data_IF_141526094796
#
_entry.id   IF_141526094796
#
_cell.length_a   1.000
_cell.length_b   1.000
_cell.length_c   1.000
_cell.angle_alpha   90.00
_cell.angle_beta   90.00
_cell.angle_gamma   90.00
#
_symmetry.space_group_name_H-M   'P 1'
#
loop_
_entity.id
_entity.type
_entity.pdbx_description
1 polymer ?
#
# COMPACT_ATOMS: atom_id res chain seq x y z
N UNK A 1 -18.72 -4.39 -5.46
CA UNK A 1 -17.61 -4.79 -6.61
C UNK A 1 -17.01 -3.72 -6.98
N UNK A 2 -17.85 -2.76 -8.02
CA UNK A 2 -17.08 -1.75 -8.72
C UNK A 2 -15.98 -0.62 -8.22
N UNK A 3 -16.53 -0.86 -6.76
CA UNK A 3 -14.71 0.30 -6.10
C UNK A 3 -14.08 -1.11 -5.36
N UNK A 4 -13.80 -2.64 -5.40
CA UNK A 4 -13.09 -3.15 -5.22
C UNK A 4 -11.94 -3.59 -5.78
N UNK A 5 -12.65 -3.38 -8.13
CA UNK A 5 -11.99 -3.16 -8.60
C UNK A 5 -11.22 -2.46 -8.93
N UNK A 6 -11.61 -1.06 -9.28
CA UNK A 6 -11.12 0.22 -8.70
C UNK A 6 -10.33 0.31 -8.23
N UNK A 7 -10.33 0.29 -7.20
CA UNK A 7 -9.12 0.18 -6.04
C UNK A 7 -7.92 -0.96 -6.44
N UNK A 8 -8.24 -2.38 -6.57
CA UNK A 8 -7.13 -3.54 -7.20
C UNK A 8 -6.38 -2.96 -8.51
N UNK A 9 -7.63 -1.92 -9.30
CA UNK A 9 -6.32 -1.28 -10.51
C UNK A 9 -5.54 -0.12 -10.39
N UNK A 10 -5.75 0.53 -9.53
CA UNK A 10 -5.53 1.71 -9.32
C UNK A 10 -3.90 1.46 -8.47
N UNK A 11 -4.59 0.45 -7.53
CA UNK A 11 -3.27 -0.12 -6.70
C UNK A 11 -2.01 -1.03 -7.41
N UNK A 12 -2.42 -1.95 -8.16
CA UNK A 12 -1.72 -2.41 -9.49
C UNK A 12 -0.83 -1.49 -9.83
N UNK A 13 -1.39 -0.60 -10.61
CA UNK A 13 -0.78 0.42 -11.75
C UNK A 13 0.12 1.34 -10.25
N UNK A 14 0.25 1.80 -9.93
CA UNK A 14 0.93 2.91 -8.23
C UNK A 14 1.98 1.69 -8.28
N UNK A 15 1.78 0.45 -7.87
CA UNK A 15 2.61 -0.43 -7.40
C UNK A 15 4.21 -0.50 -8.73
N UNK A 16 3.26 -0.87 -9.57
CA UNK A 16 3.94 -1.13 -10.76
C UNK A 16 4.69 -0.05 -11.00
N UNK A 17 4.30 1.03 -10.81
CA UNK A 17 4.77 2.19 -11.68
C UNK A 17 6.25 2.51 -10.71
N UNK A 18 5.54 2.53 -9.26
CA UNK A 18 6.76 2.75 -7.89
C UNK A 18 8.13 1.37 -8.20
N UNK A 19 7.86 -0.14 -8.65
CA UNK A 19 8.41 -0.69 -8.74
C UNK A 19 9.66 -0.21 -9.92
N UNK A 20 8.96 0.29 -11.20
CA UNK A 20 9.87 0.71 -12.26
C UNK A 20 11.02 1.90 -12.01
N UNK A 21 10.29 3.00 -11.23
CA UNK A 21 11.00 4.06 -10.40
C UNK A 21 12.09 3.59 -9.72
N UNK A 22 11.60 2.53 -8.94
CA UNK A 22 13.10 1.96 -8.29
C UNK A 22 13.70 1.48 -8.43
N UNK A 23 13.06 0.42 -9.68
CA UNK A 23 14.81 0.02 -10.59
C UNK A 23 15.38 1.04 -11.26
N UNK A 24 14.81 2.12 -11.96
CA UNK A 24 15.67 2.81 -12.50
C UNK A 24 16.54 3.78 -11.72
N UNK A 25 16.01 3.82 -10.22
CA UNK A 25 16.85 4.69 -9.39
C UNK A 25 17.90 3.82 -9.37
N UNK A 26 18.00 2.47 -8.87
CA UNK A 26 18.93 1.58 -8.42
C UNK A 26 20.04 1.35 -9.42
N UNK A 27 19.35 1.12 -10.61
CA UNK A 27 20.54 1.01 -11.84
C UNK A 27 20.99 2.52 -12.13
N UNK A 28 20.13 3.02 -11.98
CA UNK A 28 21.69 4.72 -12.12
C UNK A 28 22.90 4.88 -11.07
N UNK A 29 22.16 4.02 -10.16
CA UNK A 29 23.31 4.34 -8.97
C UNK A 29 24.28 3.00 -8.99
N UNK A 30 24.02 2.05 -9.82
CA UNK A 30 25.14 1.44 -10.02
C UNK A 30 24.96 -0.04 -8.83
N UNK A 31 23.96 0.05 -8.69
CA UNK A 31 23.50 -0.87 -7.09
C UNK A 31 23.15 -1.90 -8.05
N UNK A 32 23.81 -3.45 -7.47
CA UNK A 32 23.22 -4.93 -7.67
C UNK A 32 21.62 -4.77 -7.57
N UNK A 33 21.71 -6.00 -8.49
CA UNK A 33 20.10 -6.75 -8.99
C UNK A 33 19.02 -5.25 -8.48
N UNK A 34 18.96 -4.28 -9.19
CA UNK A 34 18.04 -3.34 -9.37
C UNK A 34 16.47 -3.63 -9.59
N UNK A 35 16.14 -4.53 -10.59
CA UNK A 35 15.02 -5.53 -11.24
C UNK A 35 13.95 -6.46 -10.08
N UNK A 36 15.41 -7.14 -9.14
CA UNK A 36 14.60 -7.50 -8.16
C UNK A 36 14.25 -6.41 -6.84
N UNK A 37 15.22 -5.40 -6.56
CA UNK A 37 14.38 -4.33 -5.59
C UNK A 37 13.48 -3.92 -6.34
N UNK A 38 13.30 -3.78 -7.09
CA UNK A 38 11.74 -2.74 -7.79
C UNK A 38 10.70 -3.65 -7.78
N UNK A 39 11.11 -5.31 -8.33
CA UNK A 39 10.31 -6.15 -7.88
C UNK A 39 9.80 -6.30 -6.14
N UNK A 40 10.45 -6.57 -5.44
CA UNK A 40 10.27 -6.33 -4.24
C UNK A 40 9.51 -5.10 -3.66
N UNK A 41 9.58 -4.00 -4.06
CA UNK A 41 9.41 -3.02 -3.88
C UNK A 41 7.83 -2.56 -3.96
N UNK A 42 7.60 -3.31 -5.98
CA UNK A 42 5.98 -3.57 -6.16
C UNK A 42 5.36 -4.24 -5.31
N UNK A 43 5.65 -5.12 -5.03
CA UNK A 43 5.07 -6.16 -4.44
C UNK A 43 4.66 -6.10 -2.94
N UNK A 44 5.54 -4.99 -2.37
CA UNK A 44 5.35 -4.66 -1.09
C UNK A 44 4.90 -3.44 -1.13
N UNK A 45 4.98 -2.77 -1.78
CA UNK A 45 3.89 -1.55 -2.57
C UNK A 45 2.14 -1.74 -2.00
N UNK A 46 1.86 -3.06 -2.16
CA UNK A 46 0.47 -2.99 -1.89
C UNK A 46 0.12 -3.55 -0.42
N UNK A 47 1.13 -3.50 0.28
CA UNK A 47 0.93 -3.54 1.63
C UNK A 47 0.70 -2.02 2.31
N UNK A 48 -0.59 -1.39 2.40
CA UNK A 48 -0.52 -0.49 2.82
C UNK A 48 0.50 0.58 3.93
N UNK A 49 0.80 1.33 4.13
CA UNK A 49 1.75 2.13 5.04
C UNK A 49 3.33 1.55 5.23
N UNK A 50 3.47 0.53 4.84
CA UNK A 50 4.16 -0.40 5.54
C UNK A 50 4.91 -0.90 4.51
N UNK A 51 4.77 -1.34 3.80
CA UNK A 51 5.67 -2.48 2.60
C UNK A 51 6.80 -1.67 1.78
N UNK A 52 6.64 -0.45 1.49
CA UNK A 52 7.64 0.20 0.14
C UNK A 52 8.50 0.30 1.11
N UNK A 53 8.11 0.78 2.39
CA UNK A 53 9.32 1.28 3.44
C UNK A 53 10.22 -0.34 3.72
N UNK A 54 9.73 -1.02 4.25
CA UNK A 54 10.13 -2.34 4.47
C UNK A 54 10.93 -2.74 3.26
N UNK A 55 11.11 -2.82 2.01
CA UNK A 55 11.37 -3.02 0.93
C UNK A 55 12.99 -2.60 0.79
N UNK A 56 12.59 -0.98 1.35
CA UNK A 56 13.90 -0.50 0.79
C UNK A 56 14.98 -0.46 2.11
N UNK A 57 15.07 -1.62 2.75
CA UNK A 57 15.62 -1.83 4.13
C UNK A 57 16.67 -2.73 3.75
N UNK A 58 16.80 -3.87 2.84
CA UNK A 58 17.47 -4.86 2.10
C UNK A 58 18.28 -4.07 0.97
N UNK A 59 17.73 -3.34 0.57
CA UNK A 59 18.25 -2.90 -0.54
C UNK A 59 19.51 -1.59 -0.35
N UNK A 60 18.72 -0.89 1.12
CA UNK A 60 19.68 -0.07 1.48
C UNK A 60 21.08 -0.43 1.99
N UNK A 61 20.84 -1.60 2.72
CA UNK A 61 22.10 -2.59 3.65
C UNK A 61 23.01 -2.95 2.15
N UNK A 62 22.03 -4.02 1.27
CA UNK A 62 23.19 -4.01 0.22
C UNK A 62 23.93 -3.14 -0.45
N UNK A 63 23.36 -1.91 -0.43
CA UNK A 63 24.15 -0.70 -1.33
C UNK A 63 25.65 -0.41 -0.26
N UNK A 64 24.80 -0.39 0.90
CA UNK A 64 25.74 -0.27 1.89
C UNK A 64 27.32 -0.77 1.95
N UNK A 65 26.64 -2.07 1.97
CA UNK A 65 27.89 -2.84 2.32
C UNK A 65 28.60 -3.09 0.69
N UNK A 66 28.48 -2.54 -0.37
CA UNK A 66 28.56 -2.67 -1.83
C UNK A 66 29.29 -1.37 -2.52
N UNK A 67 29.03 -0.33 -1.69
CA UNK A 67 28.89 0.93 -2.28
C UNK A 67 29.82 1.91 -1.37
N UNK A 68 29.47 1.80 -0.26
CA UNK A 68 29.45 2.41 0.90
C UNK A 68 28.26 3.22 1.62
N UNK A 69 28.49 4.26 2.49
CA UNK A 69 27.55 4.98 3.16
C UNK A 69 26.76 5.53 2.53
N UNK A 70 27.79 6.50 1.08
CA UNK A 70 26.84 7.83 0.67
C UNK A 70 26.12 7.35 -0.33
N UNK A 71 26.20 6.30 -0.99
CA UNK A 71 25.30 5.70 -2.14
C UNK A 71 24.36 5.11 -1.24
N UNK A 72 24.21 4.21 0.08
CA UNK A 72 22.90 4.09 1.20
C UNK A 72 22.35 4.73 1.11
N UNK A 73 22.99 6.32 1.70
CA UNK A 73 21.99 7.37 1.95
C UNK A 73 21.48 7.83 0.58
N UNK A 74 21.74 7.93 -0.45
CA UNK A 74 21.69 8.10 -1.81
C UNK A 74 20.08 7.41 -2.62
N UNK A 75 21.23 5.75 -1.91
CA UNK A 75 19.47 4.90 -2.32
C UNK A 75 18.20 4.70 -1.34
N UNK A 76 18.62 5.14 -0.02
CA UNK A 76 17.62 5.60 1.02
C UNK A 76 16.58 6.63 0.99
N UNK A 77 17.37 7.58 0.14
CA UNK A 77 16.55 8.83 -0.08
C UNK A 77 15.67 8.66 -1.42
N UNK A 78 16.32 7.86 -2.31
CA UNK A 78 15.15 7.94 -3.46
C UNK A 78 14.27 7.00 -3.05
N UNK A 79 14.35 6.29 -2.40
CA UNK A 79 13.09 5.06 -1.49
C UNK A 79 12.41 5.96 -0.74
N UNK A 80 12.81 7.03 -0.04
CA UNK A 80 11.66 7.86 0.54
C UNK A 80 10.74 8.64 -0.24
N UNK A 81 11.85 9.35 -1.89
CA UNK A 81 11.11 10.26 -2.28
C UNK A 81 10.24 9.77 -2.93
N UNK A 82 10.03 8.71 -3.69
CA UNK A 82 9.72 7.63 -4.46
C UNK A 82 8.70 7.17 -3.54
N UNK A 83 8.18 7.12 -2.74
CA UNK A 83 7.78 6.56 -1.44
C UNK A 83 6.63 7.75 -1.26
N UNK A 84 7.05 9.04 -0.77
CA UNK A 84 6.45 10.19 -0.21
C UNK A 84 5.66 10.47 -2.14
N UNK A 85 5.96 10.57 -3.00
CA UNK A 85 5.32 11.01 -4.12
C UNK A 85 4.43 10.13 -4.85
N UNK A 86 4.63 8.68 -4.88
CA UNK A 86 3.89 7.31 -5.26
C UNK A 86 2.47 6.96 -4.25
N UNK A 87 2.67 7.33 -3.04
CA UNK A 87 2.07 6.78 -1.44
C UNK A 87 1.41 7.52 -1.12
N UNK A 88 1.91 9.04 -0.85
CA UNK A 88 1.25 10.09 -0.31
C UNK A 88 0.37 10.98 -1.38
N UNK A 89 0.87 11.39 -2.54
CA UNK A 89 0.27 12.57 -3.06
C UNK A 89 -0.05 11.79 -4.21
N UNK A 90 0.15 10.83 -4.93
CA UNK A 90 -0.73 10.08 -5.80
C UNK A 90 -1.20 8.90 -6.00
N UNK A 91 -0.93 8.20 -5.02
CA UNK A 91 -2.17 7.14 -4.67
C UNK A 91 -3.24 7.62 -3.84
N UNK A 92 -3.51 8.71 -2.98
CA UNK A 92 -5.09 9.37 -2.50
C UNK A 92 -5.61 9.94 -3.88
N UNK A 93 -4.65 10.58 -4.21
CA UNK A 93 -5.68 11.49 -5.81
C UNK A 93 -6.08 10.39 -6.84
N UNK A 94 -5.60 9.38 -6.92
CA UNK A 94 -6.05 8.20 -7.40
C UNK A 94 -7.19 8.00 -7.04
N UNK A 95 -7.21 7.11 -6.13
CA UNK A 95 -8.32 6.51 -5.06
C UNK A 95 -9.44 7.28 -5.02
N UNK A 96 -9.38 9.24 -5.15
CA UNK A 96 -10.61 10.09 -4.78
C UNK A 96 -11.04 9.92 -3.34
N UNK A 97 -12.21 10.17 -3.28
CA UNK A 97 -12.67 10.46 -1.93
C UNK A 97 -12.66 8.92 -1.40
N UNK A 98 -11.96 9.00 -0.42
CA UNK A 98 -11.31 7.24 -0.06
C UNK A 98 -12.50 6.51 0.11
N UNK A 99 -11.91 4.89 0.40
CA UNK A 99 -12.80 3.92 0.47
C UNK A 99 -13.69 3.42 0.98
N UNK A 100 -13.77 4.15 1.65
CA UNK A 100 -15.25 4.80 2.66
C UNK A 100 -15.01 3.76 3.60
N UNK A 101 -13.43 3.75 3.95
CA UNK A 101 -13.26 2.84 5.30
C UNK A 101 -11.97 3.77 6.47
N UNK A 102 -12.60 4.03 7.91
CA UNK A 102 -11.43 4.91 8.35
C UNK A 102 -9.77 4.49 8.70
N UNK A 103 -9.37 5.58 8.61
CA UNK A 103 -7.90 5.00 8.66
C UNK A 103 -7.17 4.84 10.13
N UNK A 104 -7.81 3.82 11.12
CA UNK A 104 -8.19 3.10 11.78
C UNK A 104 -8.47 2.11 12.01
N UNK A 105 -9.77 1.51 10.98
CA UNK A 105 -10.49 0.42 10.29
C UNK A 105 -9.15 -0.45 9.61
N UNK A 106 -8.38 0.44 8.52
CA UNK A 106 -7.49 0.51 8.02
C UNK A 106 -6.22 -0.55 8.61
N UNK A 107 -5.48 -0.45 9.63
CA UNK A 107 -4.71 -0.22 10.53
C UNK A 107 -5.37 -1.89 11.34
N UNK A 108 -6.74 -1.43 11.58
CA UNK A 108 -6.79 -2.88 12.34
C UNK A 108 -7.24 -3.95 11.55
N UNK A 109 -7.34 -3.83 10.53
CA UNK A 109 -7.56 -4.82 8.88
C UNK A 109 -6.22 -5.58 8.81
N UNK A 110 -5.36 -4.57 8.80
CA UNK A 110 -3.72 -4.94 8.41
C UNK A 110 -3.09 -5.81 9.41
N UNK A 111 -3.93 -5.81 10.95
CA UNK A 111 -3.28 -6.40 12.21
C UNK A 111 -4.11 -8.03 12.12
N UNK A 112 -5.22 -7.68 11.58
CA UNK A 112 -6.27 -9.19 11.40
C UNK A 112 -5.84 -10.08 10.60
N UNK A 113 -6.55 -9.58 9.05
CA UNK A 113 -5.85 -10.25 8.14
C UNK A 113 -4.14 -10.52 7.90
N UNK A 114 -3.65 -9.60 8.40
CA UNK A 114 -1.59 -9.87 8.75
C UNK A 114 -1.43 -11.28 9.73
N UNK A 115 -2.45 -11.12 10.41
CA UNK A 115 -2.31 -12.38 11.55
C UNK A 115 -3.18 -13.72 11.05
N UNK A 116 -4.05 -13.66 10.28
CA UNK A 116 -4.91 -14.58 9.90
C UNK A 116 -4.35 -15.35 8.79
N UNK A 117 -3.27 -14.68 7.81
CA UNK A 117 -2.95 -15.16 6.46
C UNK A 117 -1.86 -14.57 6.23
N UNK A 118 -1.14 -14.37 7.06
CA UNK A 118 0.77 -13.38 6.62
C UNK A 118 0.46 -12.69 6.13
N UNK A 119 1.73 -12.51 5.24
CA UNK A 119 1.61 -11.33 4.39
C UNK A 119 0.46 -11.62 3.28
N UNK A 120 -0.04 -12.52 3.23
CA UNK A 120 -1.04 -12.45 1.71
C UNK A 120 -2.06 -11.40 2.40
N UNK A 121 -3.18 -12.18 3.71
CA UNK A 121 -3.61 -11.17 4.10
C UNK A 121 -3.46 -9.75 4.54
N UNK A 122 -1.93 -9.52 4.93
CA UNK A 122 -1.80 -7.46 4.71
C UNK A 122 -2.11 -6.98 3.45
N UNK A 123 -1.75 -7.87 2.05
CA UNK A 123 -1.97 -7.22 0.65
C UNK A 123 -3.09 -7.54 0.39
N UNK A 124 -4.22 -8.24 0.87
CA UNK A 124 -5.77 -8.35 0.49
C UNK A 124 -6.44 -7.78 1.63
N UNK A 125 -6.04 -7.28 2.76
CA UNK A 125 -6.56 -6.54 4.22
C UNK A 125 -8.10 -5.54 3.83
N UNK A 126 -7.24 -4.50 2.68
CA UNK A 126 -8.57 -3.63 2.19
C UNK A 126 -9.52 -3.96 1.36
N UNK A 127 -9.52 -5.04 0.11
CA UNK A 127 -10.31 -5.28 -0.36
C UNK A 127 -11.42 -6.56 0.66
N UNK A 128 -10.35 -6.99 1.37
CA UNK A 128 -11.32 -8.30 2.10
C UNK A 128 -12.39 -7.99 3.29
N UNK A 129 -11.80 -6.57 4.12
CA UNK A 129 -11.90 -5.73 4.81
C UNK A 129 -13.54 -5.01 3.98
N UNK A 130 -13.54 -4.50 3.05
CA UNK A 130 -14.49 -3.80 2.12
C UNK A 130 -15.53 -4.85 1.86
N UNK A 131 -15.13 -5.75 1.54
CA UNK A 131 -16.31 -7.00 1.68
C UNK A 131 -16.99 -7.60 2.87
N UNK A 132 -16.29 -7.56 3.78
CA UNK A 132 -17.14 -7.83 5.47
C UNK A 132 -18.39 -6.63 5.26
N UNK A 133 -17.78 -5.25 5.04
CA UNK A 133 -18.14 -3.89 5.43
C UNK A 133 -19.72 -4.00 4.49
N UNK A 134 -19.50 -4.19 3.31
CA UNK A 134 -20.81 -4.01 2.52
C UNK A 134 -20.89 -5.15 3.03
N UNK A 135 -21.03 -6.64 3.42
CA UNK A 135 -22.01 -7.45 3.58
C UNK A 135 -22.96 -7.44 5.15
N UNK A 136 -22.16 -6.52 6.08
CA UNK A 136 -22.92 -5.99 7.41
C UNK A 136 -23.61 -4.71 6.93
N UNK A 137 -23.65 -3.63 5.73
CA UNK A 137 -24.60 -2.78 5.56
C UNK A 137 -26.02 -3.47 4.88
N UNK A 138 -25.93 -4.74 4.20
CA UNK A 138 -27.28 -5.37 3.86
C UNK A 138 -28.16 -5.59 4.76
N UNK A 139 -27.59 -5.78 6.09
CA UNK A 139 -28.61 -6.43 7.09
C UNK A 139 -28.79 -5.31 8.18
N UNK A 140 -29.87 -5.02 8.34
CA UNK A 140 -30.33 -3.90 9.41
C UNK A 140 -29.75 -4.16 10.68
N UNK A 141 -29.37 -5.17 11.41
CA UNK A 141 -29.21 -5.44 12.60
C UNK A 141 -27.42 -5.01 12.27
N UNK A 142 -26.75 -5.25 11.59
CA UNK A 142 -25.41 -4.67 11.45
C UNK A 142 -24.86 -3.74 11.34
N UNK A 143 -25.52 -2.88 10.48
CA UNK A 143 -25.44 -1.86 9.90
C UNK A 143 -25.03 -0.80 10.58
N UNK A 144 -25.04 -0.77 12.12
CA UNK A 144 -24.36 0.37 12.81
C UNK A 144 -23.16 -0.18 13.31
N UNK A 145 -22.49 -1.36 12.82
CA UNK A 145 -20.78 -2.14 12.69
C UNK A 145 -20.26 -1.62 12.13
N UNK A 146 -21.29 -1.11 10.14
CA UNK A 146 -20.28 -1.20 9.08
C UNK A 146 -20.51 0.85 9.09
N UNK A 147 -21.14 1.40 9.80
CA UNK A 147 -21.21 3.00 9.73
C UNK A 147 -20.13 2.82 10.67
N UNK A 148 -19.89 2.46 11.72
CA UNK A 148 -18.48 2.51 12.54
C UNK A 148 -17.47 2.18 12.20
N UNK A 149 -17.16 1.44 10.48
CA UNK A 149 -16.36 0.74 10.30
C UNK A 149 -15.89 2.05 8.98
N UNK A 150 -17.21 3.03 8.76
CA UNK A 150 -16.37 3.75 7.79
C UNK A 150 -16.51 5.42 7.90
N UNK A 151 -16.45 6.38 7.20
CA UNK A 151 -16.10 7.31 7.86
C UNK A 151 -17.07 8.40 7.32
N UNK A 152 -17.66 8.08 6.51
CA UNK A 152 -19.20 8.78 6.46
C UNK A 152 -20.38 8.13 6.99
N UNK A 153 -20.86 9.15 7.95
CA UNK A 153 -22.24 9.04 8.15
C UNK A 153 -23.30 8.24 6.90
N UNK A 154 -24.01 7.92 6.66
CA UNK A 154 -24.89 7.62 5.81
C UNK A 154 -25.24 8.79 5.14
N UNK A 155 -25.43 8.10 3.89
CA UNK A 155 -26.02 9.33 2.71
C UNK A 155 -27.60 9.19 3.25
N UNK A 156 -27.91 10.55 4.02
CA UNK A 156 -29.00 10.73 3.83
C UNK A 156 -30.38 10.53 2.47
N UNK A 157 -30.56 9.71 1.95
CA UNK A 157 -31.29 9.61 0.61
C UNK A 157 -32.57 10.29 0.90
N UNK A 158 -32.96 11.30 0.37
CA UNK A 158 -33.85 12.42 0.41
C UNK A 158 -34.55 11.94 -1.14
#
# INVERSE_FOLDING_TARGET
MRQVNQYLVIKTTISLVTGVLVTLWLWWLDVDFPVLWGLIAMLMNYIPNVGSLIAAIPAVLLSLVQLGVSDAIFVASGYLVINIIMGNLIEPRFMGKGLGLSPLVVFLSLILWGWLFGPVGMFLSIPLTMIVKIALEQNESTRWIAIMLGNEAPATNE
#
